data_IF_471992683513
#
_entry.id   IF_471992683513
#
_cell.length_a   1.000
_cell.length_b   1.000
_cell.length_c   1.000
_cell.angle_alpha   90.00
_cell.angle_beta   90.00
_cell.angle_gamma   90.00
#
_symmetry.space_group_name_H-M   'P 1'
#
loop_
_entity.id
_entity.type
_entity.pdbx_description
1 polymer ?
#
# COMPACT_ATOMS: atom_id res chain seq x y z
N UNK A 1 17.85 11.50 2.34
CA UNK A 1 17.26 10.63 2.09
C UNK A 1 16.32 10.25 0.53
N UNK A 2 16.64 9.42 -0.05
CA UNK A 2 15.83 9.61 -1.25
C UNK A 2 13.83 8.96 -0.93
N UNK A 3 13.37 10.27 -1.08
CA UNK A 3 11.83 9.70 -1.17
C UNK A 3 11.73 8.96 -2.12
N UNK A 4 11.67 7.49 -1.80
CA UNK A 4 10.86 6.13 -2.36
C UNK A 4 9.65 6.62 -2.95
N UNK A 5 9.68 7.67 -3.58
CA UNK A 5 8.31 7.90 -4.74
C UNK A 5 8.20 6.92 -5.61
N UNK A 6 7.37 5.82 -5.94
CA UNK A 6 7.27 5.28 -6.64
C UNK A 6 6.18 5.38 -7.87
N UNK A 7 6.66 6.50 -9.04
CA UNK A 7 5.87 6.65 -10.02
C UNK A 7 4.99 5.54 -10.97
N UNK A 8 5.38 4.27 -10.47
CA UNK A 8 4.35 3.46 -11.20
C UNK A 8 3.29 2.88 -10.19
N UNK A 9 3.19 3.71 -8.69
CA UNK A 9 1.93 3.39 -7.97
C UNK A 9 2.77 1.88 -7.26
N UNK A 10 1.86 1.41 -6.69
CA UNK A 10 1.60 -0.11 -5.66
C UNK A 10 2.38 -0.81 -6.75
N UNK A 11 2.01 -0.90 -7.58
CA UNK A 11 2.47 -2.30 -8.11
C UNK A 11 3.76 -1.83 -8.45
N UNK A 12 4.37 -0.90 -8.75
CA UNK A 12 5.98 -1.28 -8.96
C UNK A 12 6.58 -0.74 -7.58
N UNK A 13 5.99 -0.84 -5.76
CA UNK A 13 6.47 -0.37 -5.44
C UNK A 13 6.46 -2.08 -4.47
N UNK A 14 5.51 -2.87 -4.64
CA UNK A 14 5.38 -4.07 -4.60
C UNK A 14 6.47 -4.80 -4.74
N UNK A 15 6.95 -4.71 -6.40
CA UNK A 15 7.80 -4.99 -6.73
C UNK A 15 9.38 -5.10 -6.54
N UNK A 16 9.77 -3.76 -5.76
CA UNK A 16 10.79 -3.15 -5.93
C UNK A 16 11.36 -3.05 -4.13
N UNK A 17 9.95 -3.64 -3.30
CA UNK A 17 10.22 -3.10 -2.29
C UNK A 17 9.55 -4.61 -1.78
N UNK A 18 10.62 -5.58 -0.83
CA UNK A 18 10.07 -6.57 -0.58
C UNK A 18 9.25 -5.88 0.82
N UNK A 19 9.57 -5.34 1.72
CA UNK A 19 9.02 -4.89 2.49
C UNK A 19 7.53 -4.23 2.90
N UNK A 20 7.31 -3.25 1.61
CA UNK A 20 6.28 -2.93 1.35
C UNK A 20 5.22 -4.34 0.70
N UNK A 21 5.97 -4.97 -0.03
CA UNK A 21 5.13 -6.14 -0.75
C UNK A 21 4.44 -6.95 0.88
N UNK A 22 5.67 -7.35 1.74
CA UNK A 22 5.16 -8.56 2.79
C UNK A 22 4.01 -7.41 3.88
N UNK A 23 4.30 -6.56 3.65
CA UNK A 23 3.10 -5.72 4.67
C UNK A 23 1.75 -5.82 3.71
N UNK A 24 1.95 -5.19 2.85
CA UNK A 24 0.58 -5.41 1.95
C UNK A 24 0.03 -7.38 1.76
N UNK A 25 0.54 -8.10 1.73
CA UNK A 25 0.61 -8.88 2.00
C UNK A 25 0.18 -9.72 2.93
N UNK A 26 0.33 -8.88 4.22
CA UNK A 26 0.12 -9.08 5.63
C UNK A 26 -1.14 -8.80 5.89
N UNK A 27 -1.85 -7.74 5.04
CA UNK A 27 -3.43 -7.03 5.33
C UNK A 27 -4.50 -7.94 5.14
N UNK A 28 -5.85 -7.90 5.71
CA UNK A 28 -7.00 -8.89 5.17
C UNK A 28 -6.91 -8.59 3.67
N UNK A 29 -8.40 -9.33 3.28
CA UNK A 29 -8.01 -9.82 1.85
C UNK A 29 -8.91 -8.31 0.80
N UNK A 30 -9.79 -8.10 2.38
CA UNK A 30 -11.10 -6.71 1.77
C UNK A 30 -9.89 -5.28 1.72
N UNK A 31 -9.35 -5.63 2.22
CA UNK A 31 -8.32 -3.94 2.87
C UNK A 31 -6.84 -4.19 1.33
N UNK A 32 -6.37 -5.21 0.83
CA UNK A 32 -5.90 -5.73 -0.21
C UNK A 32 -6.53 -5.43 -1.48
N UNK A 33 -8.04 -5.79 -1.25
CA UNK A 33 -8.94 -5.45 -2.53
C UNK A 33 -8.63 -4.15 -2.84
N UNK A 34 -9.47 -3.17 -1.59
CA UNK A 34 -9.62 -1.84 -2.05
C UNK A 34 -8.24 -1.17 -2.08
N UNK A 35 -6.79 -1.55 -1.67
CA UNK A 35 -6.11 -0.59 -2.06
C UNK A 35 -5.74 -0.86 -3.59
N UNK A 36 -5.56 -2.01 -3.66
CA UNK A 36 -5.20 -2.38 -5.15
C UNK A 36 -6.63 -1.38 -6.52
N UNK A 37 -8.06 -1.48 -6.26
CA UNK A 37 -8.93 -0.06 -6.90
C UNK A 37 -8.26 1.06 -6.85
N UNK A 38 -7.11 1.58 -6.15
CA UNK A 38 -6.50 2.42 -5.86
C UNK A 38 -5.05 2.11 -6.01
N UNK A 39 -4.34 1.33 -6.59
CA UNK A 39 -2.84 1.35 -6.48
C UNK A 39 -2.25 2.23 -7.26
N UNK A 40 -2.89 2.82 -8.14
CA UNK A 40 -2.08 4.08 -9.23
C UNK A 40 -2.52 5.48 -8.21
N UNK A 41 -2.87 5.70 -6.91
CA UNK A 41 -2.88 6.68 -5.83
C UNK A 41 -1.55 6.39 -5.03
N UNK A 42 -1.48 5.25 -4.96
CA UNK A 42 -0.27 4.87 -3.46
C UNK A 42 1.32 4.75 -4.20
N UNK A 43 1.73 6.22 -3.99
CA UNK A 43 3.47 5.93 -4.40
C UNK A 43 4.34 5.68 -3.27
N UNK A 44 3.92 5.13 -1.94
CA UNK A 44 5.10 5.69 -1.30
C UNK A 44 4.16 4.28 -0.01
N UNK A 45 5.37 3.86 1.06
CA UNK A 45 5.19 3.09 2.26
C UNK A 45 3.96 3.48 3.09
N UNK A 46 4.47 4.18 3.37
CA UNK A 46 3.43 5.48 4.47
C UNK A 46 2.31 5.88 4.09
N UNK A 47 2.35 5.87 2.51
CA UNK A 47 0.62 5.98 2.10
C UNK A 47 -0.03 4.90 2.37
N UNK A 48 0.59 3.73 1.82
CA UNK A 48 0.05 2.16 2.36
C UNK A 48 -0.46 1.96 3.40
N UNK A 49 0.65 2.40 4.38
CA UNK A 49 0.50 2.16 5.53
C UNK A 49 -0.95 3.15 6.13
N UNK A 50 -0.70 4.03 5.98
CA UNK A 50 -1.93 5.29 6.44
C UNK A 50 -3.57 4.98 5.55
N UNK A 51 -3.09 4.36 4.51
CA UNK A 51 -4.85 3.85 4.05
C UNK A 51 -5.29 2.85 4.23
N UNK A 52 -4.35 1.52 4.79
CA UNK A 52 -4.60 0.69 5.75
C UNK A 52 -4.72 0.62 6.84
N UNK A 53 -4.53 1.02 7.48
CA UNK A 53 -5.19 2.24 8.91
C UNK A 53 -6.25 2.45 8.89
N UNK A 54 -6.72 3.85 7.61
CA UNK A 54 -7.92 4.48 7.82
C UNK A 54 -9.18 3.13 7.17
N UNK A 55 -8.41 1.75 6.54
CA UNK A 55 -9.77 1.27 6.04
C UNK A 55 -10.03 0.32 7.36
N UNK A 56 -9.29 -0.17 7.74
CA UNK A 56 -9.34 -0.99 8.99
C UNK A 56 -9.56 -0.45 10.30
N UNK A 57 -10.14 0.58 10.31
CA UNK A 57 -10.47 1.75 11.52
C UNK A 57 -11.75 2.35 11.11
N UNK A 58 -12.28 1.90 9.69
CA UNK A 58 -13.53 2.11 9.40
C UNK A 58 -14.41 1.93 9.01
N UNK A 59 -13.85 0.14 9.40
CA UNK A 59 -14.50 -0.84 9.85
C UNK A 59 -15.72 -1.09 10.50
N UNK A 60 -15.73 0.11 11.80
CA UNK A 60 -15.79 -0.09 13.30
C UNK A 60 -17.34 0.48 13.18
#
# INVERSE_FOLDING_TARGET
>A
MPRSNYPGGLNEMLNCDDTAKSYFMSLPDYVQGMIQQRCGNVHSIDELHRYAENLMAGDK
#
